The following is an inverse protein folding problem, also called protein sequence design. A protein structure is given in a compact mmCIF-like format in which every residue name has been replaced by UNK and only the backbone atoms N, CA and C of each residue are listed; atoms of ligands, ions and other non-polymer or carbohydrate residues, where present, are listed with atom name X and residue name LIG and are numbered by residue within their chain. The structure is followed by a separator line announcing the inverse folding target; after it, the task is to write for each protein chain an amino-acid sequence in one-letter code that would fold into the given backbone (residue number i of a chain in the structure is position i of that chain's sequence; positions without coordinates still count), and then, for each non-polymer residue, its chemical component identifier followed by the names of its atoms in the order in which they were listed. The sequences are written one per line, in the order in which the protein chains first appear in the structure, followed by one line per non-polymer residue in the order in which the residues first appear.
data_IF_391300400270
#
_entry.id   IF_391300400270
#
_cell.length_a   1.000
_cell.length_b   1.000
_cell.length_c   1.000
_cell.angle_alpha   90.00
_cell.angle_beta   90.00
_cell.angle_gamma   90.00
#
_symmetry.space_group_name_H-M   'P 1'
#
loop_
_entity.id
_entity.type
_entity.pdbx_description
1 polymer ?
#
# COMPACT_ATOMS: atom_id res chain seq x y z
N UNK A 1 28.87 -13.36 30.10
CA UNK A 1 29.46 -13.69 28.43
C UNK A 1 28.61 -13.50 27.20
N UNK A 2 27.23 -13.71 27.20
CA UNK A 2 26.76 -13.80 25.93
C UNK A 2 26.13 -12.34 25.59
N UNK A 3 26.11 -11.76 27.15
CA UNK A 3 25.29 -10.03 26.96
C UNK A 3 26.90 -8.92 26.33
N UNK A 4 28.07 -9.27 26.39
CA UNK A 4 29.58 -8.65 26.13
C UNK A 4 29.81 -9.15 24.54
N UNK A 5 29.16 -10.58 24.17
CA UNK A 5 29.32 -10.56 22.50
C UNK A 5 28.29 -9.98 21.45
N UNK A 6 27.11 -9.68 21.71
CA UNK A 6 26.23 -8.72 21.79
C UNK A 6 26.47 -7.51 21.23
N UNK A 7 26.70 -6.41 22.35
CA UNK A 7 27.50 -5.35 22.29
C UNK A 7 28.30 -5.31 21.51
N UNK A 8 29.42 -6.72 21.22
CA UNK A 8 30.39 -5.93 20.44
C UNK A 8 30.19 -6.11 18.90
N UNK A 9 29.45 -7.52 18.44
CA UNK A 9 29.03 -7.23 17.40
C UNK A 9 28.16 -5.80 16.95
N UNK A 10 27.47 -5.28 17.96
CA UNK A 10 26.92 -4.70 17.45
C UNK A 10 27.25 -2.98 17.41
N UNK A 11 28.14 -2.97 17.73
CA UNK A 11 29.39 -1.86 17.51
C UNK A 11 30.14 -1.89 16.18
N UNK A 12 30.56 -3.05 15.99
CA UNK A 12 31.04 -3.71 14.49
C UNK A 12 30.01 -3.61 13.06
N UNK A 13 28.86 -4.23 13.75
CA UNK A 13 28.09 -3.93 12.77
C UNK A 13 27.39 -2.46 12.44
N UNK A 14 27.69 -1.49 12.96
CA UNK A 14 27.49 0.10 12.91
C UNK A 14 28.55 0.41 12.05
N UNK A 15 29.60 0.14 12.25
CA UNK A 15 30.80 0.41 11.65
C UNK A 15 31.17 0.19 10.07
N UNK A 16 30.52 -1.52 10.26
CA UNK A 16 30.57 -1.61 8.45
C UNK A 16 29.47 -1.36 7.47
N UNK A 17 28.34 -1.12 8.26
CA UNK A 17 26.82 -0.84 7.53
C UNK A 17 27.32 0.65 7.82
N UNK A 18 27.92 1.77 8.15
CA UNK A 18 28.10 2.96 8.08
C UNK A 18 29.05 3.23 6.86
N UNK A 19 30.07 2.24 7.12
CA UNK A 19 30.98 2.40 5.08
C UNK A 19 30.02 1.73 4.50
N UNK A 20 29.29 0.93 4.38
CA UNK A 20 28.84 0.58 2.84
C UNK A 20 28.03 0.70 2.46
N UNK A 21 26.57 1.69 3.15
CA UNK A 21 25.52 2.02 2.95
C UNK A 21 25.54 3.82 2.48
N UNK A 22 26.78 4.22 3.00
CA UNK A 22 26.63 5.65 3.11
C UNK A 22 27.61 6.68 1.63
N UNK A 23 28.03 5.60 0.66
CA UNK A 23 28.76 5.94 -0.27
C UNK A 23 28.13 5.96 -1.34
N UNK A 24 26.85 5.04 -1.40
CA UNK A 24 26.01 4.47 -2.70
C UNK A 24 24.83 5.38 -3.07
N UNK A 25 24.61 6.10 -2.17
CA UNK A 25 22.95 6.70 -2.54
C UNK A 25 22.82 8.30 -2.35
N UNK A 26 23.41 8.88 -3.36
CA UNK A 26 23.14 10.06 -3.89
C UNK A 26 22.03 10.77 -3.84
N UNK A 27 20.97 9.63 -4.10
CA UNK A 27 19.53 10.61 -4.96
C UNK A 27 18.82 10.17 -3.64
N UNK A 28 18.55 10.25 -2.20
CA UNK A 28 17.72 10.75 -1.21
C UNK A 28 18.43 11.69 -0.90
N UNK A 29 16.98 12.79 -0.43
CA UNK A 29 17.20 13.72 0.52
C UNK A 29 17.42 14.16 1.72
N UNK A 30 18.55 14.61 2.40
CA UNK A 30 18.93 14.57 3.83
C UNK A 30 17.93 14.65 4.71
N UNK A 31 16.17 15.30 4.91
CA UNK A 31 15.65 14.57 5.62
C UNK A 31 15.27 13.10 5.61
N UNK A 32 14.98 12.59 4.54
CA UNK A 32 14.85 11.44 4.46
C UNK A 32 15.86 10.52 4.77
N UNK A 33 17.07 10.72 4.97
CA UNK A 33 18.01 9.53 5.44
C UNK A 33 18.30 9.42 6.88
N UNK A 34 17.52 10.66 6.95
CA UNK A 34 17.18 10.54 9.14
C UNK A 34 16.15 9.39 9.29
N UNK A 35 14.94 9.85 8.75
CA UNK A 35 14.29 8.92 8.89
C UNK A 35 14.13 7.33 8.57
N UNK A 36 14.95 7.47 7.60
CA UNK A 36 15.28 6.01 7.37
C UNK A 36 15.69 5.15 8.20
N UNK A 37 17.26 5.93 8.26
CA UNK A 37 17.72 5.06 9.13
C UNK A 37 17.55 4.87 10.60
N UNK A 38 16.22 5.75 10.98
CA UNK A 38 15.71 5.19 12.32
C UNK A 38 14.84 4.14 11.84
N UNK A 39 13.79 3.95 11.52
CA UNK A 39 13.14 3.53 10.84
C UNK A 39 14.40 1.48 10.64
N UNK A 40 15.23 1.62 9.85
CA UNK A 40 16.05 0.56 10.15
C UNK A 40 16.94 0.10 11.27
N UNK A 41 17.37 1.21 11.92
CA UNK A 41 17.37 0.86 13.47
C UNK A 41 16.32 0.10 14.48
N UNK A 42 15.42 0.50 14.43
CA UNK A 42 14.21 -0.05 15.15
C UNK A 42 13.68 -1.10 14.24
N UNK A 43 13.37 -1.45 13.28
CA UNK A 43 13.42 -2.84 12.47
C UNK A 43 14.23 -3.57 13.29
N UNK A 44 15.68 -3.10 12.74
CA UNK A 44 16.57 -4.29 13.61
C UNK A 44 16.54 -4.38 14.89
N UNK A 45 16.72 -3.65 15.64
CA UNK A 45 16.11 -4.02 17.30
C UNK A 45 15.29 -5.00 17.22
N UNK A 46 14.14 -4.35 16.94
CA UNK A 46 12.58 -5.30 16.87
C UNK A 46 12.96 -7.10 16.57
N UNK A 47 14.14 -6.97 15.13
CA UNK A 47 13.88 -8.51 14.53
C UNK A 47 15.41 -9.40 15.76
N UNK A 48 16.10 -8.18 16.11
CA UNK A 48 16.98 -8.97 17.32
C UNK A 48 16.53 -9.66 18.90
N UNK A 49 14.87 -8.90 18.66
CA UNK A 49 14.50 -8.99 20.45
C UNK A 49 13.55 -10.72 19.62
N UNK A 50 13.28 -10.54 18.49
CA UNK A 50 12.55 -11.50 18.34
C UNK A 50 13.15 -13.01 18.38
N UNK A 51 14.63 -12.47 17.97
CA UNK A 51 15.63 -13.75 17.48
C UNK A 51 15.63 -14.15 18.74
N UNK A 52 16.11 -12.84 19.74
CA UNK A 52 16.71 -13.18 21.19
C UNK A 52 15.02 -14.35 22.07
N UNK A 53 13.90 -14.02 21.57
CA UNK A 53 13.12 -14.87 22.20
C UNK A 53 12.77 -15.99 21.89
N UNK A 54 12.74 -16.04 20.58
CA UNK A 54 13.01 -17.50 19.53
C UNK A 54 14.29 -18.47 20.39
N UNK A 55 15.16 -17.81 20.65
CA UNK A 55 16.68 -18.57 21.19
C UNK A 55 16.02 -18.90 22.48
N UNK A 56 15.38 -18.17 23.10
CA UNK A 56 15.32 -18.52 24.58
C UNK A 56 14.23 -19.63 24.67
N UNK A 57 12.78 -19.72 23.94
CA UNK A 57 12.29 -20.63 23.68
C UNK A 57 12.90 -21.71 23.68
N UNK A 58 13.74 -21.78 22.87
CA UNK A 58 14.35 -23.06 21.95
C UNK A 58 15.43 -24.15 23.33
N UNK A 59 15.85 -22.92 23.96
CA UNK A 59 16.46 -23.02 25.19
C UNK A 59 15.51 -23.45 26.28
N UNK A 60 14.84 -23.09 26.53
CA UNK A 60 13.76 -23.31 27.28
C UNK A 60 13.13 -24.81 27.13
N UNK A 61 12.91 -25.50 26.02
CA UNK A 61 12.22 -26.24 25.39
C UNK A 61 12.92 -27.73 25.68
N UNK A 62 14.68 -27.11 25.04
CA UNK A 62 15.76 -27.84 25.24
C UNK A 62 16.07 -28.27 26.78
N UNK A 63 15.66 -27.36 27.23
CA UNK A 63 16.41 -27.32 29.16
C UNK A 63 14.91 -28.39 29.46
N UNK A 64 13.72 -28.18 29.20
CA UNK A 64 12.90 -28.74 29.95
C UNK A 64 13.06 -30.55 29.14
N UNK A 65 13.33 -30.80 28.30
CA UNK A 65 13.32 -31.74 27.70
C UNK A 65 14.46 -33.20 28.42
N UNK A 66 15.54 -32.31 29.17
CA UNK A 66 16.20 -32.99 29.74
C UNK A 66 16.01 -33.52 31.58
N UNK A 67 15.14 -33.18 31.75
CA UNK A 67 15.04 -33.73 32.85
C UNK A 67 13.22 -34.48 32.78
N UNK A 68 13.16 -35.44 33.34
CA UNK A 68 12.24 -36.51 32.99
C UNK A 68 11.00 -36.13 33.90
N UNK A 69 10.71 -35.02 34.46
CA UNK A 69 9.48 -34.69 35.51
C UNK A 69 8.80 -33.39 34.37
N UNK A 70 9.79 -32.56 33.44
CA UNK A 70 9.51 -31.79 32.87
C UNK A 70 9.43 -31.91 31.65
N UNK A 71 10.06 -32.84 31.35
CA UNK A 71 10.07 -33.75 29.52
C UNK A 71 8.95 -33.44 28.58
N UNK A 72 8.11 -34.12 28.92
CA UNK A 72 6.49 -33.70 28.43
C UNK A 72 6.19 -32.19 28.03
N UNK A 73 6.40 -31.20 29.17
CA UNK A 73 6.37 -30.03 28.61
C UNK A 73 7.36 -29.56 27.66
N UNK A 74 8.90 -30.02 27.42
CA UNK A 74 9.36 -29.59 26.65
C UNK A 74 9.30 -30.06 25.12
N UNK A 75 8.90 -31.20 25.56
CA UNK A 75 8.64 -32.27 23.93
C UNK A 75 7.32 -31.48 23.54
N UNK A 76 5.98 -31.03 23.94
CA UNK A 76 4.91 -30.33 23.57
C UNK A 76 4.74 -28.86 23.21
N UNK A 77 6.17 -28.30 24.08
CA UNK A 77 6.75 -26.90 23.62
C UNK A 77 6.87 -27.21 22.21
N UNK A 78 8.23 -28.26 22.21
CA UNK A 78 8.83 -28.46 20.75
C UNK A 78 8.23 -28.41 19.60
N UNK A 79 6.89 -29.76 19.56
CA UNK A 79 6.22 -29.84 18.79
C UNK A 79 5.07 -28.31 18.54
N UNK A 80 4.62 -27.59 19.39
CA UNK A 80 4.14 -26.61 19.17
C UNK A 80 4.63 -25.39 18.50
N UNK A 81 5.85 -25.35 18.17
CA UNK A 81 6.57 -24.33 17.74
C UNK A 81 6.57 -25.05 16.39
N UNK A 82 7.01 -26.64 16.12
CA UNK A 82 7.13 -26.96 14.91
C UNK A 82 6.03 -26.86 14.02
N UNK A 83 4.56 -26.68 14.62
CA UNK A 83 3.38 -26.93 13.88
C UNK A 83 2.98 -25.61 13.64
N UNK A 84 3.36 -24.37 14.87
CA UNK A 84 3.31 -22.82 14.37
C UNK A 84 4.08 -22.51 12.87
N UNK A 85 5.38 -22.67 13.19
CA UNK A 85 6.24 -23.06 12.14
C UNK A 85 5.54 -23.06 10.65
N UNK A 86 5.24 -25.02 10.16
CA UNK A 86 4.78 -25.51 9.41
C UNK A 86 3.23 -24.68 9.32
N UNK A 87 2.54 -24.42 9.94
CA UNK A 87 1.25 -23.45 9.95
C UNK A 87 1.23 -21.84 8.89
N UNK A 88 2.64 -21.37 9.61
CA UNK A 88 3.08 -20.55 8.83
C UNK A 88 3.65 -20.24 7.34
N UNK A 89 4.61 -21.46 7.43
CA UNK A 89 4.92 -21.77 5.79
C UNK A 89 3.48 -22.17 5.25
N UNK A 90 2.88 -22.92 5.63
CA UNK A 90 1.76 -23.21 4.75
C UNK A 90 0.91 -22.15 4.63
N UNK A 91 0.34 -21.45 5.43
CA UNK A 91 -0.14 -19.90 5.49
C UNK A 91 0.29 -19.11 4.33
N UNK A 92 2.00 -18.85 4.38
CA UNK A 92 2.40 -18.14 3.92
C UNK A 92 1.83 -18.67 1.71
N UNK A 93 2.60 -20.24 1.58
CA UNK A 93 2.22 -21.10 -0.08
C UNK A 93 1.12 -20.67 -0.42
N UNK A 94 0.14 -21.19 0.57
CA UNK A 94 -1.49 -20.69 0.50
C UNK A 94 -1.66 -19.59 0.32
N UNK A 95 -1.21 -18.45 0.38
CA UNK A 95 -1.51 -17.09 -0.16
C UNK A 95 -1.10 -16.68 -1.47
N UNK A 96 -0.25 -17.54 -2.02
CA UNK A 96 0.72 -17.13 -3.18
C UNK A 96 -0.18 -17.47 -4.25
N UNK A 97 -1.34 -18.29 -4.56
CA UNK A 97 -2.21 -18.12 -6.08
C UNK A 97 -2.91 -17.17 -5.31
N UNK A 98 -3.49 -16.99 -4.83
CA UNK A 98 -4.47 -15.63 -4.44
C UNK A 98 -3.89 -14.03 -5.02
N UNK A 99 -2.51 -14.22 -4.94
CA UNK A 99 -1.40 -12.77 -4.61
C UNK A 99 -1.33 -12.38 -6.30
N UNK A 100 -0.79 -14.11 -7.46
CA UNK A 100 -0.98 -13.87 -8.38
C UNK A 100 -2.37 -13.80 -8.90
N UNK A 101 -3.57 -13.90 -8.80
CA UNK A 101 -4.36 -13.22 -9.09
C UNK A 101 -4.67 -11.96 -8.62
N UNK A 102 -4.52 -11.54 -7.75
CA UNK A 102 -4.63 -10.20 -7.73
C UNK A 102 -3.13 -9.27 -8.40
N UNK A 103 -2.47 -9.85 -9.12
CA UNK A 103 -1.19 -9.30 -9.91
C UNK A 103 -1.90 -9.10 -10.88
N UNK A 104 -2.43 -10.45 -11.86
CA UNK A 104 -3.06 -10.57 -12.94
C UNK A 104 -4.31 -9.34 -12.86
N UNK A 105 -5.12 -9.36 -12.00
CA UNK A 105 -6.33 -8.32 -12.30
C UNK A 105 -5.37 -7.03 -12.23
N UNK A 106 -4.90 -6.61 -11.65
CA UNK A 106 -4.08 -5.20 -11.66
C UNK A 106 -3.50 -5.30 -12.82
N UNK A 107 -2.66 -5.91 -13.26
CA UNK A 107 -2.11 -5.76 -14.65
C UNK A 107 -2.95 -5.54 -15.79
N UNK A 108 -4.17 -6.73 -15.87
CA UNK A 108 -5.15 -6.37 -16.61
C UNK A 108 -5.91 -4.77 -16.79
N UNK A 109 -5.98 -4.34 -15.43
CA UNK A 109 -6.59 -3.16 -15.40
C UNK A 109 -5.25 -2.10 -15.68
N UNK A 110 -4.35 -2.13 -15.45
CA UNK A 110 -3.32 -1.11 -15.57
C UNK A 110 -3.20 -1.52 -17.65
N UNK A 111 -3.15 -2.28 -18.24
CA UNK A 111 -3.41 -2.37 -19.58
C UNK A 111 -4.73 -1.54 -20.23
N UNK A 112 -5.96 -1.92 -19.77
CA UNK A 112 -7.32 -1.67 -19.75
C UNK A 112 -7.00 -0.15 -20.00
N UNK A 113 -6.49 0.78 -18.50
CA UNK A 113 -6.48 2.03 -18.40
C UNK A 113 -5.60 2.42 -19.49
N UNK A 114 -4.20 2.08 -19.98
CA UNK A 114 -3.22 1.99 -20.75
C UNK A 114 -4.01 2.68 -22.25
N UNK A 115 -4.89 1.07 -22.47
CA UNK A 115 -5.36 1.54 -23.90
C UNK A 115 -6.59 2.41 -24.22
N UNK A 116 -7.37 2.72 -22.49
CA UNK A 116 -8.41 4.37 -22.71
C UNK A 116 -7.71 5.37 -22.50
N UNK A 117 -6.69 5.66 -22.25
CA UNK A 117 -5.87 6.73 -22.15
C UNK A 117 -5.14 7.18 -23.51
N UNK A 118 -4.76 6.07 -24.57
CA UNK A 118 -4.50 6.08 -26.08
C UNK A 118 -6.03 6.45 -26.80
N UNK A 119 -6.82 5.80 -26.60
CA UNK A 119 -8.36 5.99 -27.17
C UNK A 119 -8.93 7.82 -26.79
N UNK A 120 -8.85 8.15 -25.00
CA UNK A 120 -8.95 9.76 -24.94
C UNK A 120 -8.40 10.89 -25.62
N UNK A 121 -7.04 10.15 -25.81
CA UNK A 121 -5.77 10.83 -26.44
C UNK A 121 -6.37 11.26 -27.93
N UNK A 122 -6.75 10.21 -28.35
CA UNK A 122 -7.12 10.77 -30.07
C UNK A 122 -8.52 11.53 -29.93
N UNK A 123 -9.49 11.67 -28.97
CA UNK A 123 -10.20 12.53 -28.99
C UNK A 123 -9.76 13.61 -28.66
N UNK A 124 -9.01 14.20 -27.50
CA UNK A 124 -8.51 15.52 -27.37
C UNK A 124 -7.56 16.17 -28.41
N UNK A 125 -7.05 15.32 -29.42
CA UNK A 125 -6.07 15.76 -30.36
C UNK A 125 -7.50 16.02 -31.79
N UNK A 126 -8.36 15.61 -31.51
CA UNK A 126 -9.52 16.02 -32.41
C UNK A 126 -9.92 14.83 -33.72
N UNK A 127 -9.04 13.60 -33.32
CA UNK A 127 -8.68 12.45 -34.53
C UNK A 127 -10.07 11.86 -34.23
N UNK A 128 -11.09 11.71 -33.24
CA UNK A 128 -11.87 11.05 -33.07
C UNK A 128 -13.18 11.61 -32.35
N UNK A 129 -13.95 11.40 -33.22
CA UNK A 129 -15.56 12.40 -32.30
C UNK A 129 -16.37 11.33 -31.30
N UNK A 130 -16.58 11.12 -30.04
CA UNK A 130 -17.24 10.47 -29.54
C UNK A 130 -18.66 11.19 -28.99
N UNK A 131 -19.68 10.75 -29.03
CA UNK A 131 -20.54 11.02 -28.67
C UNK A 131 -20.79 11.78 -26.95
N UNK A 132 -20.70 13.31 -26.76
CA UNK A 132 -20.89 13.34 -25.19
C UNK A 132 -19.70 13.67 -24.68
N UNK A 133 -18.17 13.00 -25.64
CA UNK A 133 -17.26 13.97 -24.65
C UNK A 133 -16.36 14.89 -25.52
N UNK A 134 -15.96 15.64 -25.29
CA UNK A 134 -15.51 17.05 -26.02
C UNK A 134 -13.97 17.45 -25.57
N UNK A 135 -13.06 17.77 -26.67
CA UNK A 135 -12.04 17.89 -26.21
C UNK A 135 -11.78 18.61 -24.59
N UNK A 136 -12.68 19.25 -24.42
CA UNK A 136 -12.45 20.21 -22.98
C UNK A 136 -12.68 19.53 -21.71
N UNK A 137 -13.34 18.50 -22.19
CA UNK A 137 -13.18 17.08 -20.87
C UNK A 137 -12.65 15.75 -20.60
N UNK A 138 -12.12 15.41 -21.89
CA UNK A 138 -11.53 14.79 -21.99
C UNK A 138 -10.16 14.37 -20.62
N UNK A 139 -10.05 15.40 -19.86
CA UNK A 139 -8.88 15.28 -19.05
C UNK A 139 -9.73 14.62 -17.82
N UNK A 140 -10.96 15.38 -17.89
CA UNK A 140 -11.86 15.15 -16.49
C UNK A 140 -12.30 13.99 -16.25
N UNK A 141 -12.69 13.34 -17.73
CA UNK A 141 -13.74 12.00 -18.08
C UNK A 141 -12.25 11.05 -17.59
N UNK A 142 -11.36 11.58 -18.45
CA UNK A 142 -9.53 10.17 -17.72
C UNK A 142 -9.87 10.00 -16.30
N UNK A 143 -9.86 11.07 -15.80
CA UNK A 143 -9.68 10.98 -14.37
C UNK A 143 -10.64 10.23 -13.30
N UNK A 144 -11.75 10.61 -13.77
CA UNK A 144 -13.34 9.68 -13.06
C UNK A 144 -13.19 7.98 -13.89
N UNK A 145 -12.95 8.07 -14.93
CA UNK A 145 -13.17 6.47 -15.35
C UNK A 145 -11.73 6.36 -14.89
N UNK A 146 -10.97 6.14 -14.82
CA UNK A 146 -9.71 5.95 -13.62
C UNK A 146 -9.57 5.47 -12.66
N UNK A 147 -10.01 6.64 -11.38
CA UNK A 147 -10.67 6.21 -10.34
C UNK A 147 -12.17 5.23 -10.50
N UNK A 148 -12.69 4.83 -11.35
CA UNK A 148 -13.89 3.90 -11.18
C UNK A 148 -13.06 2.39 -11.46
N UNK A 149 -12.43 2.32 -12.73
CA UNK A 149 -12.14 1.56 -12.85
C UNK A 149 -10.93 0.55 -12.03
N UNK A 150 -10.08 1.53 -11.48
CA UNK A 150 -9.44 1.26 -9.55
C UNK A 150 -10.03 0.76 -8.62
N UNK A 151 -10.82 1.17 -8.20
CA UNK A 151 -11.96 0.96 -7.47
C UNK A 151 -12.62 -0.99 -7.39
N UNK A 152 -12.94 -0.77 -9.16
CA UNK A 152 -13.54 -1.79 -9.53
C UNK A 152 -12.87 -3.22 -9.40
N UNK A 153 -11.34 -2.29 -9.90
CA UNK A 153 -10.23 -3.79 -9.85
C UNK A 153 -10.12 -3.76 -8.14
N UNK A 154 -9.68 -3.18 -7.75
CA UNK A 154 -9.52 -2.81 -5.82
C UNK A 154 -10.70 -4.11 -5.44
N UNK A 155 -12.23 -3.87 -5.82
CA UNK A 155 -13.53 -4.71 -5.02
C UNK A 155 -13.20 -6.16 -5.89
N UNK A 156 -12.60 -6.34 -6.80
CA UNK A 156 -12.92 -7.68 -7.86
C UNK A 156 -10.96 -8.39 -7.35
N UNK A 157 -10.33 -7.93 -6.98
CA UNK A 157 -9.31 -8.31 -5.90
C UNK A 157 -9.34 -8.66 -4.40
N UNK A 158 -10.21 -7.88 -3.75
CA UNK A 158 -10.38 -8.25 -2.48
C UNK A 158 -10.94 -9.59 -2.81
N UNK A 159 -11.59 -10.87 -2.90
CA UNK A 159 -11.29 -12.01 -1.87
C UNK A 159 -10.42 -12.85 -2.31
N UNK A 160 -9.19 -12.51 -2.99
CA UNK A 160 -8.15 -13.19 -3.52
C UNK A 160 -6.86 -12.83 -2.32
N UNK A 161 -7.38 -11.67 -1.53
CA UNK A 161 -6.58 -11.25 -0.40
C UNK A 161 -6.10 -12.65 0.69
N UNK A 162 -4.88 -12.41 0.92
CA UNK A 162 -4.48 -13.47 1.87
C UNK A 162 -5.64 -12.53 2.98
N UNK A 163 -6.29 -13.31 4.15
CA UNK A 163 -7.22 -13.33 4.98
C UNK A 163 -8.65 -12.49 5.09
N UNK A 164 -8.96 -12.27 3.85
CA UNK A 164 -10.26 -11.62 3.20
C UNK A 164 -11.40 -12.10 3.79
N UNK A 165 -11.23 -13.35 4.43
CA UNK A 165 -12.61 -13.95 4.86
C UNK A 165 -12.75 -14.29 5.89
N UNK A 166 -11.31 -13.32 7.18
CA UNK A 166 -11.43 -13.41 8.46
C UNK A 166 -12.09 -12.47 8.99
N UNK A 167 -12.95 -12.48 9.89
CA UNK A 167 -13.66 -11.40 10.46
C UNK A 167 -13.34 -10.19 11.04
N UNK A 168 -12.17 -10.40 11.25
CA UNK A 168 -11.06 -8.73 11.50
C UNK A 168 -11.31 -8.27 10.34
N UNK A 169 -10.72 -8.68 9.67
CA UNK A 169 -10.65 -8.34 8.10
C UNK A 169 -11.26 -7.11 7.23
N UNK A 170 -12.77 -8.39 7.50
CA UNK A 170 -14.13 -7.62 7.12
C UNK A 170 -14.11 -6.77 8.12
N UNK A 171 -14.14 -7.06 9.32
CA UNK A 171 -14.40 -5.18 10.23
C UNK A 171 -13.88 -4.25 9.90
N UNK A 172 -12.21 -4.55 9.95
CA UNK A 172 -11.63 -3.46 9.38
C UNK A 172 -12.06 -2.99 8.19
N UNK A 173 -12.40 -3.49 7.50
CA UNK A 173 -12.87 -3.08 5.46
C UNK A 173 -14.02 -2.20 6.08
N UNK A 174 -15.19 -2.88 6.39
CA UNK A 174 -16.69 -2.13 6.90
C UNK A 174 -16.45 -0.49 7.96
N UNK A 175 -15.35 -0.68 8.45
CA UNK A 175 -14.77 0.31 9.29
C UNK A 175 -14.29 1.73 8.37
N UNK A 176 -13.45 1.24 7.97
CA UNK A 176 -12.51 2.08 6.86
C UNK A 176 -13.82 2.59 5.87
N UNK A 177 -14.44 1.97 5.09
CA UNK A 177 -14.92 1.95 4.10
C UNK A 177 -16.61 3.03 4.78
N UNK A 178 -16.87 2.68 5.95
CA UNK A 178 -17.61 3.95 7.07
C UNK A 178 -16.78 5.34 7.16
N UNK A 179 -15.67 5.10 7.79
CA UNK A 179 -14.74 6.49 7.74
C UNK A 179 -14.57 7.26 6.93
N UNK A 180 -14.54 6.40 5.45
CA UNK A 180 -14.26 7.22 4.12
C UNK A 180 -15.04 7.64 3.32
N UNK A 181 -16.23 7.09 3.63
CA UNK A 181 -17.42 8.03 3.23
C UNK A 181 -18.12 8.95 3.93
N UNK A 182 -18.11 8.89 5.67
CA UNK A 182 -18.28 10.02 6.22
C UNK A 182 -17.51 11.36 5.78
N UNK A 183 -16.10 10.53 5.80
CA UNK A 183 -14.96 12.05 6.04
C UNK A 183 -14.97 12.29 4.33
N UNK A 184 -15.19 11.40 2.74
CA UNK A 184 -15.64 12.29 1.95
C UNK A 184 -16.33 13.13 1.61
N UNK A 185 -17.49 13.17 2.17
CA UNK A 185 -18.82 13.50 2.05
C UNK A 185 -18.69 15.74 1.30
N UNK A 186 -17.67 16.11 2.04
CA UNK A 186 -17.35 17.44 1.61
C UNK A 186 -16.79 17.37 -0.05
N UNK A 187 -15.80 16.37 0.29
CA UNK A 187 -14.73 16.19 -1.20
C UNK A 187 -15.76 15.87 -2.22
N UNK A 188 -16.88 15.12 -2.27
CA UNK A 188 -17.31 14.22 -2.99
C UNK A 188 -18.41 15.74 -3.22
N UNK A 189 -19.05 16.45 -2.74
CA UNK A 189 -19.95 17.44 -3.15
C UNK A 189 -19.37 18.86 -4.06
N UNK A 190 -18.08 18.96 -3.67
CA UNK A 190 -17.00 19.65 -4.64
C UNK A 190 -16.60 18.97 -5.78
N UNK A 191 -16.51 17.63 -6.14
CA UNK A 191 -16.22 17.26 -7.14
C UNK A 191 -17.43 16.80 -8.02
N UNK A 192 -18.71 17.31 -7.37
CA UNK A 192 -19.95 16.81 -8.33
C UNK A 192 -20.37 18.04 -8.49
N UNK A 193 -19.58 19.22 -8.19
CA UNK A 193 -20.08 21.00 -8.11
C UNK A 193 -19.02 20.82 -9.57
N UNK A 194 -17.72 20.50 -9.57
CA UNK A 194 -17.06 20.62 -10.62
C UNK A 194 -17.38 19.99 -11.99
N UNK A 195 -17.70 18.40 -11.88
CA UNK A 195 -18.06 18.10 -12.72
C UNK A 195 -19.53 18.51 -13.81
N UNK A 196 -20.50 18.82 -12.66
CA UNK A 196 -21.58 19.65 -13.30
C UNK A 196 -21.11 20.77 -13.91
N UNK A 197 -20.16 21.69 -13.37
CA UNK A 197 -19.58 22.77 -14.18
C UNK A 197 -18.99 22.54 -15.34
N UNK A 198 -18.26 21.37 -15.50
CA UNK A 198 -17.26 21.17 -16.78
C UNK A 198 -18.29 20.59 -17.91
N UNK A 199 -19.37 19.78 -17.40
CA UNK A 199 -20.16 18.63 -18.38
C UNK A 199 -21.39 19.79 -19.13
N UNK A 200 -22.11 20.44 -17.97
CA UNK A 200 -23.18 21.64 -18.45
C UNK A 200 -22.35 22.82 -19.42
N UNK A 201 -20.92 22.89 -19.26
CA UNK A 201 -20.42 23.84 -20.05
C UNK A 201 -20.67 25.27 -20.16
N UNK A 202 -21.00 25.41 -18.88
CA UNK A 202 -21.48 26.67 -17.95
C UNK A 202 -19.91 27.73 -18.14
N UNK A 203 -18.94 26.71 -17.96
CA UNK A 203 -17.41 28.05 -18.25
C UNK A 203 -17.09 27.28 -19.84
N UNK A 204 -16.61 28.31 -20.09
CA UNK A 204 -15.34 27.58 -21.43
C UNK A 204 -14.26 28.39 -21.55
N UNK A 205 -13.29 27.91 -21.52
CA UNK A 205 -11.93 28.88 -21.93
C UNK A 205 -12.27 29.94 -22.78
N UNK A 206 -11.64 30.97 -22.21
CA UNK A 206 -11.74 32.33 -23.08
C UNK A 206 -13.08 33.25 -22.80
N UNK A 207 -14.12 32.69 -21.79
CA UNK A 207 -15.21 33.22 -21.32
C UNK A 207 -14.48 34.42 -20.04
N UNK A 208 -15.09 35.52 -20.11
CA UNK A 208 -15.36 36.31 -19.10
C UNK A 208 -16.14 36.00 -17.95
N UNK A 209 -15.47 36.07 -17.10
CA UNK A 209 -16.31 35.90 -15.21
C UNK A 209 -16.08 37.08 -14.49
N UNK A 210 -17.17 37.12 -14.00
CA UNK A 210 -17.08 37.63 -12.67
C UNK A 210 -17.30 37.15 -11.34
N UNK A 211 -16.51 36.95 -10.14
CA UNK A 211 -16.44 36.12 -9.49
C UNK A 211 -16.42 37.68 -8.10
N UNK A 212 -18.05 37.96 -7.44
CA UNK A 212 -17.59 39.16 -6.38
C UNK A 212 -17.46 39.95 -7.60
N UNK A 213 -16.46 41.06 -7.29
CA UNK A 213 -16.00 42.25 -7.51
C UNK A 213 -15.18 42.04 -8.71
N UNK A 214 -14.48 40.92 -8.96
CA UNK A 214 -13.30 40.70 -9.61
C UNK A 214 -13.84 40.18 -11.24
N UNK A 215 -13.50 40.74 -12.19
CA UNK A 215 -13.42 40.26 -13.31
C UNK A 215 -11.84 39.53 -14.10
N UNK A 216 -12.13 38.10 -14.37
CA UNK A 216 -11.10 37.45 -15.47
C UNK A 216 -11.67 36.26 -16.16
N UNK A 217 -10.40 36.35 -16.92
CA UNK A 217 -10.35 35.59 -18.00
C UNK A 217 -9.97 34.37 -17.60
N UNK A 218 -10.87 33.18 -17.87
CA UNK A 218 -10.75 31.60 -18.13
C UNK A 218 -9.96 31.57 -18.66
N UNK A 219 -8.43 31.20 -18.13
CA UNK A 219 -7.43 30.82 -19.01
C UNK A 219 -7.59 28.84 -19.21
N UNK A 220 -7.55 28.43 -18.00
CA UNK A 220 -7.93 26.90 -17.91
C UNK A 220 -9.07 26.76 -17.08
N UNK A 221 -9.61 25.54 -17.26
CA UNK A 221 -10.77 24.60 -16.26
C UNK A 221 -10.22 23.05 -16.16
N UNK A 222 -9.29 22.79 -15.14
CA UNK A 222 -8.90 21.68 -14.38
C UNK A 222 -9.15 21.07 -13.48
#
# INVERSE_FOLDING_TARGET
LFWYGTYRSWRWIKRVYRRRIFENRSWIPQRWRRFIGAIETRLYALLMILLGIVALYVWLSWTFSLFPWTRVWGTSLGDWAVRVLRDIAFSIASALPGLMIVLIIFLITAFILKLLKILLNQVEVGGLQLPGIHPETVGATRKLISVGVWLFALSAAYPFLPGANSLAFKGISVFFGLMLTLGSAGVMNHAMSGLVLIYSRALRKGDVIRVADNEGLVTEIG
#
